data_IF_379479060180
#
_entry.id   IF_379479060180
#
_cell.length_a   1.000
_cell.length_b   1.000
_cell.length_c   1.000
_cell.angle_alpha   90.00
_cell.angle_beta   90.00
_cell.angle_gamma   90.00
#
_symmetry.space_group_name_H-M   'P 1'
#
loop_
_entity.id
_entity.type
_entity.pdbx_description
1 polymer ?
#
# COMPACT_ATOMS: atom_id res chain seq x y z
N UNK A 1 -3.27 -18.03 -28.49
CA UNK A 1 -3.88 -18.56 -27.36
C UNK A 1 -2.94 -19.04 -26.73
N UNK A 2 -2.97 -18.21 -25.06
CA UNK A 2 -2.65 -18.30 -24.15
C UNK A 2 -2.42 -19.46 -23.48
N UNK A 3 -1.55 -19.93 -23.46
CA UNK A 3 -0.76 -21.49 -22.38
C UNK A 3 -0.39 -21.37 -21.46
N UNK A 4 -0.85 -22.30 -20.28
CA UNK A 4 -0.13 -21.88 -18.92
C UNK A 4 1.29 -22.72 -18.88
N UNK A 5 2.18 -22.05 -18.31
CA UNK A 5 4.05 -22.19 -18.10
C UNK A 5 3.64 -23.38 -16.55
N UNK A 6 3.64 -24.76 -16.68
CA UNK A 6 3.74 -24.91 -15.30
C UNK A 6 4.77 -24.73 -14.55
N UNK A 7 6.05 -24.38 -15.38
CA UNK A 7 7.45 -24.16 -14.41
C UNK A 7 7.28 -22.61 -14.15
N UNK A 8 6.48 -22.13 -14.10
CA UNK A 8 6.00 -20.86 -13.57
C UNK A 8 5.20 -20.32 -12.79
N UNK A 9 4.28 -21.67 -12.48
CA UNK A 9 2.85 -21.69 -11.80
C UNK A 9 2.97 -22.63 -10.29
N UNK A 10 2.53 -22.16 -9.38
CA UNK A 10 2.75 -22.05 -8.05
C UNK A 10 0.97 -22.55 -7.30
N UNK A 11 1.08 -23.11 -6.36
CA UNK A 11 0.26 -23.56 -5.61
C UNK A 11 0.56 -22.92 -4.20
N UNK A 12 -0.32 -21.83 -3.71
CA UNK A 12 -0.18 -20.90 -2.42
C UNK A 12 -1.73 -21.29 -1.93
N UNK A 13 -1.36 -22.31 -0.51
CA UNK A 13 -2.33 -22.27 0.33
C UNK A 13 -2.76 -21.34 1.11
N UNK A 14 -3.87 -21.01 1.25
CA UNK A 14 -4.24 -20.19 1.77
C UNK A 14 -5.26 -20.78 2.84
N UNK A 15 -5.18 -20.47 4.59
CA UNK A 15 -5.83 -21.29 5.63
C UNK A 15 -5.49 -20.46 7.06
N UNK A 16 -7.24 -20.31 7.35
CA UNK A 16 -6.93 -19.66 8.73
C UNK A 16 -6.01 -20.18 10.26
N UNK A 17 -6.29 -21.85 9.87
CA UNK A 17 -5.09 -22.22 10.51
C UNK A 17 -3.82 -22.59 10.48
N UNK A 18 -3.36 -23.03 11.43
CA UNK A 18 -1.98 -23.75 10.55
C UNK A 18 -2.17 -24.43 9.65
N UNK A 19 -0.96 -24.43 8.39
CA UNK A 19 -1.27 -25.23 7.23
C UNK A 19 -0.22 -26.66 7.45
N UNK A 20 0.77 -26.74 8.09
CA UNK A 20 1.83 -27.66 8.68
C UNK A 20 1.63 -29.02 8.51
N UNK A 21 0.04 -29.49 9.04
CA UNK A 21 -0.44 -30.61 9.38
C UNK A 21 -1.42 -31.05 8.18
N UNK A 22 -2.01 -29.94 7.06
CA UNK A 22 -2.23 -30.53 6.31
C UNK A 22 -2.01 -31.28 5.24
N UNK A 23 -1.92 -32.56 4.79
CA UNK A 23 -2.11 -33.13 3.35
C UNK A 23 -2.52 -32.51 2.26
N UNK A 24 -2.22 -32.23 1.06
CA UNK A 24 -3.02 -31.87 0.20
C UNK A 24 -2.44 -32.72 -0.69
N UNK A 25 -3.94 -33.04 -1.33
CA UNK A 25 -3.15 -33.69 -3.16
C UNK A 25 -2.78 -32.55 -4.07
N UNK A 26 -1.80 -33.24 -4.76
CA UNK A 26 -1.13 -32.83 -5.99
C UNK A 26 -1.80 -32.29 -7.02
N UNK A 27 -1.66 -30.97 -7.07
CA UNK A 27 -2.23 -30.32 -8.09
C UNK A 27 -1.85 -30.10 -9.41
N UNK A 28 -2.22 -30.34 -10.50
CA UNK A 28 -1.07 -31.09 -11.77
C UNK A 28 -1.92 -29.84 -12.66
N UNK A 29 -1.15 -29.37 -14.27
CA UNK A 29 -1.48 -29.37 -14.76
C UNK A 29 -0.73 -30.13 -16.21
N UNK A 30 -1.21 -30.90 -16.77
CA UNK A 30 -1.30 -31.78 -17.97
C UNK A 30 -0.37 -33.12 -17.24
N UNK A 31 0.61 -33.49 -17.47
CA UNK A 31 1.82 -34.22 -16.76
C UNK A 31 2.34 -33.71 -15.31
N UNK A 32 2.19 -32.20 -15.67
CA UNK A 32 3.30 -31.35 -14.68
C UNK A 32 3.02 -31.32 -12.94
N UNK A 33 3.10 -32.15 -11.79
CA UNK A 33 2.72 -31.04 -10.63
C UNK A 33 3.22 -29.80 -10.17
N UNK A 34 2.34 -29.26 -9.89
CA UNK A 34 2.53 -27.66 -8.95
C UNK A 34 3.05 -27.97 -8.06
N UNK A 35 4.14 -26.98 -7.54
CA UNK A 35 4.65 -27.10 -6.44
C UNK A 35 4.20 -26.36 -5.06
N UNK A 36 3.89 -26.61 -4.41
CA UNK A 36 2.95 -25.87 -3.09
C UNK A 36 4.28 -25.18 -2.30
N UNK A 37 3.89 -23.87 -2.51
CA UNK A 37 5.18 -22.87 -1.69
C UNK A 37 3.87 -21.96 -0.32
N UNK A 38 4.67 -21.12 0.09
CA UNK A 38 4.22 -20.32 1.42
C UNK A 38 4.01 -19.36 1.11
N UNK A 39 4.91 -18.63 0.03
CA UNK A 39 4.91 -17.34 -0.30
C UNK A 39 5.50 -17.27 -1.80
N UNK A 40 4.52 -16.38 -2.53
CA UNK A 40 5.24 -16.20 -4.05
C UNK A 40 4.96 -14.08 -4.40
N UNK A 41 5.78 -14.37 -5.09
CA UNK A 41 5.85 -12.95 -6.02
C UNK A 41 4.60 -12.94 -7.24
N UNK A 42 3.92 -11.84 -6.73
CA UNK A 42 3.07 -11.88 -8.39
C UNK A 42 2.95 -10.52 -8.39
N UNK A 43 3.23 -9.79 -9.50
CA UNK A 43 3.49 -8.79 -10.45
C UNK A 43 4.52 -7.71 -9.05
N UNK A 44 5.46 -7.93 -8.50
CA UNK A 44 6.06 -7.61 -7.61
C UNK A 44 5.75 -7.33 -5.93
N UNK A 45 4.57 -7.83 -5.95
CA UNK A 45 4.03 -7.97 -4.71
C UNK A 45 4.26 -9.09 -3.57
N UNK A 46 4.64 -9.71 -3.06
CA UNK A 46 4.97 -10.64 -2.19
C UNK A 46 3.86 -11.31 -1.56
N UNK A 47 2.95 -11.94 -1.88
CA UNK A 47 2.10 -12.90 -0.89
C UNK A 47 2.10 -13.76 -0.38
N UNK A 48 1.66 -13.85 0.67
CA UNK A 48 1.93 -14.98 1.63
C UNK A 48 1.07 -16.02 1.86
N UNK A 49 1.04 -16.75 2.70
CA UNK A 49 -0.13 -18.00 3.28
C UNK A 49 -1.21 -17.63 4.20
N UNK A 50 -0.45 -16.71 4.97
CA UNK A 50 -1.39 -16.13 6.13
C UNK A 50 -1.89 -14.54 5.65
N UNK A 51 -1.97 -13.79 4.33
CA UNK A 51 -2.13 -13.29 3.85
C UNK A 51 -1.69 -11.90 4.75
N UNK A 52 -0.83 -11.71 5.19
CA UNK A 52 0.22 -10.59 5.64
C UNK A 52 0.91 -10.02 4.88
N UNK A 53 1.16 -8.46 4.95
CA UNK A 53 1.99 -8.00 4.11
C UNK A 53 3.13 -7.92 4.68
N UNK A 54 3.84 -8.94 5.85
CA UNK A 54 5.16 -8.30 6.45
C UNK A 54 6.26 -8.66 5.46
N UNK A 55 5.87 -9.83 4.26
CA UNK A 55 7.35 -10.37 3.81
C UNK A 55 7.28 -9.13 2.39
N UNK A 56 6.15 -8.44 2.13
CA UNK A 56 5.91 -7.41 0.98
C UNK A 56 6.54 -5.81 1.71
N UNK A 57 6.21 -5.98 2.58
CA UNK A 57 6.87 -4.19 3.39
C UNK A 57 8.19 -4.44 3.69
N UNK A 58 9.06 -5.94 4.17
CA UNK A 58 10.28 -5.89 4.61
C UNK A 58 11.03 -5.66 3.02
N UNK A 59 10.82 -6.04 2.03
CA UNK A 59 11.22 -6.41 1.07
C UNK A 59 11.26 -4.79 0.30
N UNK A 60 10.07 -3.97 0.40
CA UNK A 60 9.97 -2.43 0.28
C UNK A 60 11.05 -1.75 0.52
N UNK A 61 11.40 -1.94 2.30
CA UNK A 61 12.31 -1.80 3.60
C UNK A 61 13.73 -1.58 2.68
N UNK A 62 13.60 -2.75 2.31
CA UNK A 62 15.19 -3.15 1.67
C UNK A 62 15.60 -2.75 0.86
N UNK A 63 14.57 -2.31 -0.63
CA UNK A 63 14.70 -2.18 -1.80
C UNK A 63 14.94 -0.13 -1.26
N UNK A 64 14.02 0.45 -0.42
CA UNK A 64 14.19 1.66 0.08
C UNK A 64 15.95 1.97 0.48
N UNK A 65 16.10 1.30 1.78
CA UNK A 65 17.97 1.16 1.88
C UNK A 65 18.52 0.76 0.63
N UNK A 66 18.35 -0.29 0.08
CA UNK A 66 19.38 0.20 -1.42
C UNK A 66 19.70 1.50 -2.13
N UNK A 67 18.70 1.60 -2.14
CA UNK A 67 18.38 3.19 -3.26
C UNK A 67 19.19 4.35 -2.36
N UNK A 68 18.68 4.28 -1.17
CA UNK A 68 19.54 4.80 -0.41
C UNK A 68 21.03 5.43 -0.62
N UNK A 69 21.42 3.89 0.06
CA UNK A 69 22.78 3.81 -0.30
C UNK A 69 23.44 4.05 -1.86
N UNK A 70 22.75 3.40 -2.78
CA UNK A 70 23.83 4.33 -4.02
C UNK A 70 23.53 5.97 -4.00
N UNK A 71 22.36 6.61 -3.56
CA UNK A 71 22.08 8.41 -3.27
C UNK A 71 22.85 8.70 -2.65
N UNK A 72 23.54 8.04 -1.74
CA UNK A 72 24.74 8.57 -0.88
C UNK A 72 26.17 8.71 -1.20
N UNK A 73 26.18 7.81 -2.42
CA UNK A 73 27.50 8.21 -2.92
C UNK A 73 27.58 9.33 -3.74
N UNK A 74 27.17 9.77 -4.18
CA UNK A 74 27.09 11.39 -4.77
C UNK A 74 26.38 12.17 -3.94
N UNK A 75 26.50 12.53 -2.60
CA UNK A 75 25.67 13.08 -1.47
C UNK A 75 26.16 14.38 -1.59
N UNK A 76 27.38 14.19 -1.29
CA UNK A 76 28.08 15.69 -1.08
C UNK A 76 28.18 16.79 -2.17
N UNK A 77 28.24 16.64 -3.32
CA UNK A 77 28.13 16.83 -4.44
C UNK A 77 26.57 17.59 -4.79
N UNK A 78 25.72 16.74 -4.42
CA UNK A 78 24.00 17.32 -4.74
C UNK A 78 23.38 17.81 -4.26
N UNK A 79 22.86 19.14 -4.44
CA UNK A 79 22.07 20.41 -3.86
C UNK A 79 20.53 19.60 -3.14
N UNK A 80 19.75 20.06 -1.93
CA UNK A 80 18.91 19.68 -1.06
C UNK A 80 17.80 19.74 -2.04
N UNK A 81 17.52 20.67 -3.10
CA UNK A 81 16.29 20.86 -4.14
C UNK A 81 16.48 19.25 -5.19
N UNK A 82 17.84 19.23 -5.27
CA UNK A 82 17.84 17.57 -6.22
C UNK A 82 17.61 16.27 -5.52
N UNK A 83 18.27 16.79 -4.20
CA UNK A 83 17.75 15.04 -3.37
C UNK A 83 16.83 15.26 -3.01
N UNK A 84 15.59 16.09 -2.74
CA UNK A 84 14.13 15.99 -2.74
C UNK A 84 13.70 15.57 -4.11
N UNK A 85 13.93 15.76 -5.03
CA UNK A 85 13.46 15.65 -6.16
C UNK A 85 13.46 13.49 -6.35
N UNK A 86 14.86 13.35 -6.21
CA UNK A 86 15.29 12.08 -6.19
C UNK A 86 14.27 11.08 -5.22
N UNK A 87 14.54 11.80 -3.69
CA UNK A 87 13.57 10.99 -3.21
C UNK A 87 11.96 10.36 -3.38
N UNK A 88 11.72 11.62 -4.01
CA UNK A 88 10.05 11.61 -5.17
C UNK A 88 10.28 10.65 -5.92
N UNK A 89 11.06 10.86 -6.65
CA UNK A 89 10.90 9.78 -7.84
C UNK A 89 11.35 8.45 -7.90
N UNK A 90 12.32 8.17 -6.70
CA UNK A 90 12.84 6.81 -6.32
C UNK A 90 12.67 6.36 -5.16
N UNK A 91 12.11 6.66 -4.08
CA UNK A 91 12.07 5.90 -2.89
C UNK A 91 10.70 5.96 -2.56
N UNK A 92 9.98 7.03 -2.85
CA UNK A 92 8.26 7.41 -3.04
C UNK A 92 7.67 6.13 -3.45
N UNK A 93 8.01 6.14 -4.71
CA UNK A 93 7.34 5.10 -5.34
C UNK A 93 7.09 3.62 -5.26
N UNK A 94 8.13 2.79 -4.18
CA UNK A 94 8.41 2.11 -3.80
C UNK A 94 7.75 1.82 -2.34
N UNK A 95 7.18 2.36 -1.26
CA UNK A 95 6.28 2.61 -0.90
C UNK A 95 4.40 2.91 -1.65
N UNK A 96 4.82 3.46 -2.37
CA UNK A 96 3.22 3.69 -3.02
C UNK A 96 2.56 2.64 -3.84
N UNK A 97 3.60 1.66 -4.55
CA UNK A 97 3.41 0.59 -4.86
C UNK A 97 2.43 -0.55 -4.25
N UNK A 98 1.41 -0.29 -5.37
CA UNK A 98 0.24 -1.45 -4.62
C UNK A 98 0.01 -1.07 -3.28
N UNK A 99 -0.19 0.17 -2.64
CA UNK A 99 -0.49 0.46 -1.38
C UNK A 99 -1.75 0.48 -0.81
N UNK A 100 -2.47 0.06 -2.13
CA UNK A 100 -4.24 -0.50 -1.58
C UNK A 100 -4.11 -1.61 -1.67
N UNK A 101 -3.70 -2.42 -2.11
CA UNK A 101 -3.50 -3.57 -1.39
C UNK A 101 -3.59 -4.22 0.07
N UNK A 102 -2.25 -3.07 0.76
CA UNK A 102 -2.23 -3.47 1.41
C UNK A 102 -2.30 -1.95 2.85
N UNK A 103 -4.05 -1.63 2.23
CA UNK A 103 -4.87 -0.59 2.93
C UNK A 103 -4.67 -0.01 4.62
N UNK A 104 -4.32 -1.05 5.07
CA UNK A 104 -4.16 -1.23 6.79
C UNK A 104 -2.97 -1.93 7.02
N UNK A 105 -1.75 -1.42 7.66
CA UNK A 105 -0.73 -2.38 7.92
C UNK A 105 -1.04 -2.75 9.76
N UNK A 106 -0.13 -3.84 9.78
CA UNK A 106 0.41 -3.41 11.24
C UNK A 106 1.42 -2.73 11.75
N UNK A 107 1.33 -2.43 12.97
CA UNK A 107 1.91 -1.30 13.85
C UNK A 107 3.17 -1.82 13.54
N UNK A 108 4.16 -2.88 13.81
CA UNK A 108 5.49 -3.05 12.73
C UNK A 108 5.93 -2.89 11.64
N UNK A 109 5.14 -3.26 10.88
CA UNK A 109 5.11 -3.04 9.47
C UNK A 109 5.06 -1.00 9.50
N UNK A 110 3.88 -0.62 9.79
CA UNK A 110 3.95 0.79 9.74
C UNK A 110 5.51 1.89 10.30
N UNK A 111 5.68 0.72 11.31
CA UNK A 111 7.02 1.73 12.15
C UNK A 111 8.14 1.08 11.04
N UNK A 112 8.43 -0.18 10.34
CA UNK A 112 9.96 0.25 9.50
C UNK A 112 9.43 1.08 8.17
N UNK A 113 8.56 0.91 7.89
CA UNK A 113 7.61 2.44 6.73
C UNK A 113 8.15 3.82 7.36
N UNK A 114 7.36 3.62 8.11
CA UNK A 114 8.05 5.48 9.03
C UNK A 114 9.89 5.59 9.17
N UNK A 115 10.46 4.79 9.73
CA UNK A 115 12.18 4.69 10.01
C UNK A 115 12.56 4.42 8.61
N UNK A 116 12.18 4.28 7.74
CA UNK A 116 13.00 4.08 6.43
C UNK A 116 12.45 5.30 5.71
N UNK A 117 11.46 5.85 6.09
CA UNK A 117 11.29 7.46 5.41
C UNK A 117 11.57 8.63 5.83
N UNK A 118 11.86 8.08 7.50
CA UNK A 118 12.68 9.44 8.16
C UNK A 118 14.67 9.18 7.60
N UNK A 119 14.81 7.78 7.16
CA UNK A 119 16.10 7.64 6.95
C UNK A 119 16.29 9.03 5.15
N UNK A 120 15.18 8.54 4.58
CA UNK A 120 14.81 9.40 3.63
C UNK A 120 15.03 10.82 3.47
N UNK A 121 14.59 11.38 4.61
CA UNK A 121 14.62 12.39 5.05
C UNK A 121 16.15 13.00 5.14
N UNK A 122 16.82 12.44 6.06
CA UNK A 122 18.16 12.39 7.10
C UNK A 122 18.79 12.69 5.26
N UNK A 123 18.82 11.31 4.69
CA UNK A 123 19.51 11.97 3.43
C UNK A 123 19.58 13.42 2.59
N UNK A 124 17.93 13.92 2.19
CA UNK A 124 18.09 15.05 1.73
C UNK A 124 18.48 16.32 2.72
N UNK A 125 18.65 15.79 3.76
CA UNK A 125 18.79 17.07 4.58
C UNK A 125 20.71 17.06 5.45
N UNK A 126 20.60 15.80 4.69
CA UNK A 126 22.35 15.86 5.70
C UNK A 126 22.12 15.53 6.86
N UNK A 127 21.41 14.67 7.77
CA UNK A 127 21.13 15.00 8.88
C UNK A 127 21.69 13.02 9.58
N UNK A 128 22.21 13.40 11.00
CA UNK A 128 23.17 12.50 11.42
C UNK A 128 22.27 11.34 12.21
N UNK A 129 22.16 10.13 12.54
CA UNK A 129 21.58 9.33 12.97
C UNK A 129 20.64 9.66 13.99
N UNK A 130 21.00 10.66 15.24
CA UNK A 130 20.24 11.16 15.71
C UNK A 130 19.88 12.16 15.81
N UNK A 131 20.10 13.14 14.73
CA UNK A 131 19.53 14.34 14.58
C UNK A 131 17.72 14.33 15.14
N UNK A 132 17.11 15.65 16.01
CA UNK A 132 16.08 15.63 15.40
C UNK A 132 15.64 15.87 13.81
N UNK A 133 14.11 15.39 13.30
CA UNK A 133 13.91 14.87 12.10
C UNK A 133 12.88 15.91 11.99
N UNK A 134 12.00 16.37 13.33
CA UNK A 134 10.64 16.78 13.33
C UNK A 134 10.14 17.94 12.34
N UNK A 135 10.89 18.64 12.47
CA UNK A 135 11.00 20.12 11.43
C UNK A 135 10.89 19.78 10.09
N UNK A 136 11.53 18.65 9.63
CA UNK A 136 11.88 17.98 7.76
C UNK A 136 10.90 16.96 7.62
N UNK A 137 10.03 16.63 8.66
CA UNK A 137 9.48 15.46 8.49
C UNK A 137 8.28 14.94 7.83
N UNK A 138 8.18 16.31 7.16
CA UNK A 138 6.36 16.42 6.42
C UNK A 138 7.29 17.17 5.12
N UNK A 139 8.45 17.78 4.82
CA UNK A 139 8.43 18.73 3.60
C UNK A 139 8.56 17.94 2.69
N UNK A 140 8.91 16.28 2.63
CA UNK A 140 9.21 15.67 1.16
C UNK A 140 7.48 15.00 0.58
N UNK A 141 6.63 14.89 1.71
CA UNK A 141 5.23 14.38 1.25
C UNK A 141 4.28 15.03 1.92
N UNK A 142 4.81 16.35 2.34
CA UNK A 142 3.93 17.25 3.40
C UNK A 142 3.03 16.70 4.51
N UNK A 143 3.32 15.66 4.64
CA UNK A 143 2.77 14.80 5.64
C UNK A 143 3.72 13.86 6.28
N UNK A 144 3.08 12.51 6.64
CA UNK A 144 3.61 11.34 7.60
C UNK A 144 3.40 10.12 6.42
N UNK A 145 4.49 9.31 6.47
CA UNK A 145 4.08 8.14 5.19
C UNK A 145 2.67 7.30 5.70
N UNK A 146 2.22 7.55 6.93
CA UNK A 146 0.98 6.87 7.62
C UNK A 146 0.07 8.07 6.74
N UNK A 147 -0.31 9.01 6.70
CA UNK A 147 -1.63 10.04 6.29
C UNK A 147 -1.10 9.72 4.53
N UNK A 148 -0.16 10.21 3.91
CA UNK A 148 0.26 10.12 2.92
C UNK A 148 -0.49 8.74 2.26
N UNK A 149 -0.44 7.88 2.60
CA UNK A 149 -0.95 6.38 2.23
C UNK A 149 -2.73 6.31 2.46
N UNK A 150 -3.12 7.20 3.66
CA UNK A 150 -4.49 6.63 4.18
C UNK A 150 -5.18 8.02 2.82
N UNK A 151 -4.30 9.45 2.70
CA UNK A 151 -4.92 10.22 1.48
C UNK A 151 -5.08 9.66 0.15
N UNK A 152 -4.04 8.62 0.21
CA UNK A 152 -3.85 7.69 -1.76
C UNK A 152 -5.08 6.53 -1.65
N UNK A 153 -5.18 6.05 -0.69
CA UNK A 153 -6.37 4.99 -0.54
C UNK A 153 -7.92 5.88 -0.68
N UNK A 154 -8.01 7.10 -0.13
CA UNK A 154 -9.13 7.59 -0.45
C UNK A 154 -9.31 8.64 -2.07
N UNK A 155 -7.88 8.70 -2.97
CA UNK A 155 -8.13 9.00 -4.10
C UNK A 155 -8.36 7.90 -4.66
N UNK A 156 -7.48 6.47 -4.46
CA UNK A 156 -8.24 5.28 -5.36
C UNK A 156 -9.46 5.32 -5.40
N UNK A 157 -10.17 5.10 -3.99
CA UNK A 157 -11.90 4.93 -3.64
C UNK A 157 -13.01 6.07 -4.56
N UNK A 158 -12.25 7.36 -4.33
CA UNK A 158 -12.88 8.35 -5.20
C UNK A 158 -12.75 7.71 -7.04
N UNK A 159 -11.71 7.66 -6.99
CA UNK A 159 -11.59 7.15 -8.40
C UNK A 159 -12.79 6.26 -8.67
N UNK A 160 -12.37 5.01 -8.63
CA UNK A 160 -13.72 4.22 -8.32
C UNK A 160 -14.48 4.30 -8.21
N UNK A 161 -14.91 5.25 -7.30
CA UNK A 161 -16.80 5.85 -7.08
C UNK A 161 -17.11 6.57 -8.58
N UNK A 162 -15.81 7.38 -8.75
CA UNK A 162 -16.66 8.37 -10.63
C UNK A 162 -16.41 7.95 -11.64
N UNK A 163 -14.93 6.77 -11.99
CA UNK A 163 -14.91 6.19 -12.85
C UNK A 163 -15.44 4.29 -13.30
N UNK A 164 -16.18 4.05 -12.22
CA UNK A 164 -16.84 2.91 -12.26
C UNK A 164 -15.64 1.65 -12.50
N UNK A 165 -14.62 1.90 -12.42
CA UNK A 165 -13.27 1.29 -13.19
C UNK A 165 -12.42 0.71 -12.26
N UNK A 166 -11.68 -0.08 -11.95
CA UNK A 166 -12.06 -1.66 -12.48
C UNK A 166 -13.71 -1.84 -11.87
N UNK A 167 -14.47 -2.91 -12.80
CA UNK A 167 -15.80 -2.64 -12.59
C UNK A 167 -16.16 -3.81 -11.70
N UNK A 168 -15.45 -4.94 -11.63
CA UNK A 168 -15.40 -5.85 -10.21
C UNK A 168 -15.31 -5.27 -8.95
N UNK A 169 -14.23 -4.21 -9.21
CA UNK A 169 -14.19 -3.51 -7.96
C UNK A 169 -15.52 -2.72 -7.10
N UNK A 170 -15.81 -2.00 -8.23
CA UNK A 170 -16.98 -1.10 -8.25
C UNK A 170 -18.18 -2.07 -7.69
N UNK A 171 -18.75 -3.28 -8.64
CA UNK A 171 -19.43 -3.70 -8.14
C UNK A 171 -20.18 -4.23 -7.11
N UNK A 172 -18.69 -4.21 -6.33
CA UNK A 172 -18.97 -4.51 -4.35
C UNK A 172 -18.79 -3.63 -3.52
N UNK A 173 -19.32 -2.24 -3.95
CA UNK A 173 -19.14 -0.91 -3.21
C UNK A 173 -20.73 -0.26 -3.00
N UNK A 174 -21.28 -0.47 -2.30
CA UNK A 174 -23.00 -0.13 -1.73
C UNK A 174 -22.70 1.26 -1.21
N UNK A 175 -23.25 1.70 -1.83
CA UNK A 175 -23.70 3.11 -1.14
C UNK A 175 -24.59 3.21 0.08
N UNK A 176 -24.55 4.03 0.95
CA UNK A 176 -25.74 4.31 1.96
C UNK A 176 -26.99 4.94 1.45
N UNK A 177 -28.28 4.36 1.43
CA UNK A 177 -29.43 4.94 1.08
C UNK A 177 -29.26 6.43 1.74
N UNK A 178 -28.82 7.27 2.84
CA UNK A 178 -28.85 8.52 3.14
C UNK A 178 -28.30 9.59 1.59
N UNK A 179 -29.27 10.25 1.70
CA UNK A 179 -29.34 11.38 0.30
C UNK A 179 -28.41 12.31 0.94
N UNK A 180 -28.33 12.63 2.07
CA UNK A 180 -27.01 13.48 2.87
C UNK A 180 -25.65 13.61 3.01
N UNK A 181 -25.07 11.98 2.64
CA UNK A 181 -24.09 11.96 3.04
C UNK A 181 -23.88 11.00 2.04
N UNK A 182 -22.74 11.02 1.45
CA UNK A 182 -22.20 9.81 0.04
C UNK A 182 -21.34 8.86 0.87
N UNK A 183 -21.80 8.32 2.13
CA UNK A 183 -21.32 7.13 2.86
C UNK A 183 -21.01 5.71 2.27
N UNK A 184 -20.01 4.86 2.55
CA UNK A 184 -19.91 3.60 1.84
C UNK A 184 -20.75 2.49 3.32
N UNK A 185 -21.39 1.66 2.67
CA UNK A 185 -21.83 0.61 3.58
C UNK A 185 -20.36 -0.12 3.70
N UNK A 186 -20.04 -0.65 4.95
CA UNK A 186 -18.87 -1.41 5.40
C UNK A 186 -19.39 -2.56 5.38
N UNK A 187 -18.71 -3.41 4.36
CA UNK A 187 -18.70 -4.91 3.98
C UNK A 187 -18.63 -5.62 6.11
N UNK A 188 -19.55 -6.65 6.32
CA UNK A 188 -19.39 -7.09 7.75
C UNK A 188 -18.96 -8.37 6.94
N UNK A 189 -18.10 -9.08 7.75
CA UNK A 189 -17.08 -10.36 7.57
C UNK A 189 -16.55 -10.98 8.60
N UNK A 190 -17.25 -12.26 8.90
CA UNK A 190 -16.80 -12.88 10.41
C UNK A 190 -15.51 -13.57 10.51
N UNK A 191 -14.49 -12.69 9.67
CA UNK A 191 -12.84 -13.11 10.15
C UNK A 191 -12.30 -12.32 10.53
N UNK A 192 -11.39 -12.41 11.68
CA UNK A 192 -10.19 -11.61 12.35
C UNK A 192 -9.70 -10.84 11.23
N UNK A 193 -8.94 -11.28 10.78
CA UNK A 193 -8.54 -10.43 9.48
C UNK A 193 -9.41 -9.32 8.38
N UNK A 194 -10.80 -9.38 8.58
CA UNK A 194 -11.82 -8.76 7.65
C UNK A 194 -11.30 -6.88 8.04
N UNK A 195 -10.65 -6.23 9.14
CA UNK A 195 -10.41 -5.17 8.99
C UNK A 195 -9.18 -4.71 8.30
N UNK A 196 -8.53 -5.45 7.70
CA UNK A 196 -7.31 -5.54 6.85
C UNK A 196 -8.01 -5.33 5.38
N UNK A 197 -9.17 -5.86 5.04
CA UNK A 197 -9.52 -5.77 3.33
C UNK A 197 -9.52 -4.58 2.90
N UNK A 198 -9.45 -4.30 1.88
CA UNK A 198 -9.59 -2.64 1.01
C UNK A 198 -10.52 -2.23 1.33
N UNK A 199 -11.89 -2.79 0.64
CA UNK A 199 -13.37 -2.33 1.20
C UNK A 199 -13.70 -1.95 2.87
N UNK A 200 -13.11 -2.72 3.57
CA UNK A 200 -13.68 -2.18 5.05
C UNK A 200 -12.83 -1.51 5.12
N UNK A 201 -11.18 -1.40 5.24
CA UNK A 201 -10.66 -0.11 5.92
C UNK A 201 -10.99 1.28 5.09
N UNK A 202 -10.77 1.21 3.56
CA UNK A 202 -10.82 2.18 2.64
C UNK A 202 -12.34 3.15 3.03
N UNK A 203 -13.64 2.45 2.95
CA UNK A 203 -14.41 2.64 3.31
C UNK A 203 -14.79 2.98 5.34
N UNK A 204 -14.04 2.63 5.47
CA UNK A 204 -14.26 3.98 7.21
C UNK A 204 -13.62 4.90 6.41
N UNK A 205 -12.34 4.78 5.82
CA UNK A 205 -11.27 6.01 5.26
C UNK A 205 -12.25 7.09 4.62
N UNK A 206 -12.69 6.48 3.74
CA UNK A 206 -13.78 7.02 3.13
C UNK A 206 -14.88 8.34 4.22
N UNK A 207 -15.18 7.14 4.47
CA UNK A 207 -16.94 7.92 5.49
C UNK A 207 -16.35 8.54 6.83
N UNK A 208 -14.87 8.38 6.68
CA UNK A 208 -14.30 9.68 7.88
C UNK A 208 -14.41 11.18 7.40
N UNK A 209 -14.37 11.13 6.12
CA UNK A 209 -14.00 12.24 5.14
C UNK A 209 -15.01 13.35 5.46
N UNK A 210 -15.18 14.75 5.62
CA UNK A 210 -16.26 15.51 5.38
C UNK A 210 -17.11 15.32 3.96
N UNK A 211 -18.32 15.77 4.69
CA UNK A 211 -19.14 16.02 3.17
C UNK A 211 -18.77 16.68 2.42
N UNK A 212 -18.00 17.67 2.57
CA UNK A 212 -17.48 18.78 1.37
C UNK A 212 -16.67 18.04 0.40
N UNK A 213 -15.72 17.47 0.93
CA UNK A 213 -14.52 16.77 0.11
C UNK A 213 -15.45 15.39 -0.74
N UNK A 214 -16.37 14.68 -0.26
CA UNK A 214 -16.79 13.74 -0.78
C UNK A 214 -17.92 14.07 -1.98
N UNK A 215 -18.11 15.63 -1.58
CA UNK A 215 -19.10 16.02 -2.87
C UNK A 215 -18.08 16.87 -3.98
N UNK A 216 -16.66 17.00 -3.53
CA UNK A 216 -15.82 17.21 -5.23
C UNK A 216 -15.93 16.49 -6.36
N UNK A 217 -16.26 17.00 -7.26
CA UNK A 217 -16.12 16.51 -9.03
C UNK A 217 -15.10 16.20 -9.33
N UNK A 218 -13.96 17.61 -9.24
CA UNK A 218 -12.90 17.20 -10.11
C UNK A 218 -11.78 16.40 -9.04
N UNK A 219 -10.70 15.61 -9.93
CA UNK A 219 -9.88 14.75 -8.95
C UNK A 219 -9.26 15.36 -8.75
N UNK A 220 -8.27 16.37 -9.24
CA UNK A 220 -7.13 17.86 -8.90
C UNK A 220 -7.87 17.95 -7.86
N UNK A 221 -8.85 18.56 -7.75
CA UNK A 221 -8.92 19.19 -6.47
C UNK A 221 -9.32 18.49 -5.31
N UNK A 222 -10.23 17.16 -5.10
CA UNK A 222 -10.29 16.01 -4.49
C UNK A 222 -8.60 15.48 -4.06
N UNK A 223 -7.69 15.72 -5.19
CA UNK A 223 -6.28 14.98 -4.35
C UNK A 223 -5.47 16.73 -3.38
N UNK A 224 -5.80 17.22 -3.64
CA UNK A 224 -5.54 18.81 -2.74
C UNK A 224 -6.02 18.79 -1.37
N UNK A 225 -7.11 18.54 -1.45
CA UNK A 225 -7.82 18.81 -0.14
C UNK A 225 -7.96 17.60 0.47
N UNK A 226 -8.01 16.32 -0.20
CA UNK A 226 -7.58 15.07 0.64
C UNK A 226 -6.40 15.31 1.45
N UNK A 227 -5.40 15.37 0.81
CA UNK A 227 -3.93 15.49 1.24
C UNK A 227 -3.98 16.97 2.25
N UNK A 228 -4.83 17.89 2.43
CA UNK A 228 -4.31 19.22 3.52
C UNK A 228 -5.78 18.04 4.42
N UNK A 229 -6.52 17.27 4.49
CA UNK A 229 -7.29 16.95 5.68
C UNK A 229 -6.43 15.96 6.50
N UNK A 230 -5.35 15.18 5.97
CA UNK A 230 -4.70 14.61 6.64
C UNK A 230 -3.20 15.02 6.92
N UNK A 231 -3.00 15.79 6.75
CA UNK A 231 -1.73 16.78 7.21
C UNK A 231 -2.03 17.34 8.48
#
# INVERSE_FOLDING_TARGET
>A
MLSLNPKKSYVLPIAKNSLDSMVFSPIKIDTNSLQFVSKIKNLGFYINSSLSCVDHINNVVKRVYLTLRNLRLSSDFTPISVKKKLVRSLIVPLFTYSEVVYSKLDSSSMHKLNVAMNNATRYVYGLKRYDHISNWKKEILGCDIEDYLKARNCIFMFKLLKNKTPFYLYEKINLSNSQRSRNLIIPSFNYLNSSRLFFVNTARLWNSLPNMLKNINSINVFKKEVQKFFT
#
